data_IF_088996101658
#
_entry.id   IF_088996101658
#
_cell.length_a   1.000
_cell.length_b   1.000
_cell.length_c   1.000
_cell.angle_alpha   90.00
_cell.angle_beta   90.00
_cell.angle_gamma   90.00
#
_symmetry.space_group_name_H-M   'P 1'
#
loop_
_entity.id
_entity.type
_entity.pdbx_description
1 polymer ?
#
# COMPACT_ATOMS: atom_id res chain seq x y z
N UNK A 1 -0.43 -24.32 6.62
CA UNK A 1 0.03 -23.98 5.43
C UNK A 1 1.15 -24.55 4.57
N UNK A 2 0.60 -25.15 3.36
CA UNK A 2 1.73 -26.40 2.77
C UNK A 2 2.76 -25.71 1.77
N UNK A 3 3.75 -26.61 1.42
CA UNK A 3 4.78 -25.19 0.15
C UNK A 3 4.61 -25.24 -1.13
N UNK A 4 3.13 -25.79 -1.50
CA UNK A 4 2.57 -25.32 -2.77
C UNK A 4 2.14 -23.76 -2.62
N UNK A 5 1.03 -23.70 -0.97
CA UNK A 5 1.04 -22.22 -1.08
C UNK A 5 1.54 -21.30 -0.61
N UNK A 6 2.62 -21.65 -0.30
CA UNK A 6 4.32 -20.65 0.07
C UNK A 6 4.89 -20.44 -1.57
N UNK A 7 4.83 -21.01 -1.92
CA UNK A 7 5.69 -20.90 -3.53
C UNK A 7 4.34 -19.98 -4.27
N UNK A 8 3.03 -20.06 -4.09
CA UNK A 8 2.28 -19.71 -4.60
C UNK A 8 1.79 -18.02 -4.27
N UNK A 9 2.32 -17.60 -3.15
CA UNK A 9 2.11 -16.29 -2.54
C UNK A 9 3.72 -15.75 -2.65
N UNK A 10 4.90 -16.65 -2.88
CA UNK A 10 6.30 -15.61 -3.48
C UNK A 10 5.71 -15.87 -4.59
N UNK A 11 5.30 -16.37 -5.59
CA UNK A 11 5.16 -16.02 -6.83
C UNK A 11 4.50 -15.02 -7.08
N UNK A 12 3.23 -14.76 -6.81
CA UNK A 12 2.23 -13.66 -7.43
C UNK A 12 3.14 -12.17 -5.98
N UNK A 13 3.65 -12.17 -5.25
CA UNK A 13 4.79 -10.97 -4.58
C UNK A 13 5.45 -10.73 -5.47
N UNK A 14 6.00 -12.05 -6.39
CA UNK A 14 7.55 -11.45 -7.40
C UNK A 14 6.25 -10.73 -8.12
N UNK A 15 5.73 -11.29 -8.73
CA UNK A 15 4.72 -10.98 -10.18
C UNK A 15 4.37 -9.59 -10.04
N UNK A 16 3.72 -9.54 -8.60
CA UNK A 16 3.50 -7.77 -8.01
C UNK A 16 4.55 -6.43 -8.10
N UNK A 17 5.45 -7.10 -7.99
CA UNK A 17 6.68 -6.46 -7.75
C UNK A 17 7.36 -5.94 -8.69
N UNK A 18 7.14 -6.91 -10.35
CA UNK A 18 8.12 -6.74 -11.24
C UNK A 18 7.09 -5.87 -11.85
N UNK A 19 5.70 -6.16 -12.00
CA UNK A 19 4.72 -5.44 -12.62
C UNK A 19 4.83 -3.73 -12.65
N UNK A 20 4.75 -3.33 -10.72
CA UNK A 20 5.10 -2.00 -10.02
C UNK A 20 6.18 -1.62 -10.38
N UNK A 21 7.22 -2.67 -10.78
CA UNK A 21 8.42 -1.85 -10.86
C UNK A 21 8.91 -1.15 -12.51
N UNK A 22 8.53 -2.04 -13.27
CA UNK A 22 8.24 -1.59 -14.41
C UNK A 22 6.73 -1.04 -15.05
N UNK A 23 5.78 -0.17 -14.68
CA UNK A 23 4.86 0.72 -14.86
C UNK A 23 5.52 2.01 -13.65
N UNK A 24 6.51 2.08 -12.71
CA UNK A 24 6.97 3.07 -11.95
C UNK A 24 8.39 3.52 -12.68
N UNK A 25 9.52 2.54 -13.19
CA UNK A 25 10.34 2.83 -13.97
C UNK A 25 10.09 3.87 -15.32
N UNK A 26 9.01 3.34 -15.51
CA UNK A 26 8.28 4.17 -16.65
C UNK A 26 7.66 5.87 -16.71
N UNK A 27 6.65 5.58 -15.63
CA UNK A 27 6.68 6.82 -14.72
C UNK A 27 7.77 7.57 -14.92
N UNK A 28 8.86 7.35 -14.20
CA UNK A 28 10.30 8.28 -13.52
C UNK A 28 10.94 8.96 -14.51
N UNK A 29 10.85 7.93 -16.02
CA UNK A 29 11.00 8.23 -17.14
C UNK A 29 10.69 9.48 -18.01
N UNK A 30 9.06 9.47 -17.78
CA UNK A 30 8.33 10.54 -18.16
C UNK A 30 8.69 11.60 -17.32
N UNK A 31 8.48 11.62 -16.12
CA UNK A 31 8.90 12.45 -14.96
C UNK A 31 10.10 13.38 -15.53
N UNK A 32 10.96 12.77 -15.64
CA UNK A 32 12.57 13.08 -16.19
C UNK A 32 12.52 14.08 -17.75
N UNK A 33 12.14 13.59 -18.20
CA UNK A 33 11.58 14.13 -19.71
C UNK A 33 10.85 15.16 -19.52
N UNK A 34 9.59 14.90 -19.00
CA UNK A 34 9.07 16.64 -18.55
C UNK A 34 9.30 17.33 -18.23
N UNK A 35 10.01 17.16 -16.80
CA UNK A 35 10.65 18.38 -16.41
C UNK A 35 12.14 18.83 -16.96
N UNK A 36 12.85 17.95 -18.10
CA UNK A 36 13.91 18.71 -18.72
C UNK A 36 13.57 19.44 -20.17
N UNK A 37 12.20 19.13 -20.65
CA UNK A 37 11.32 19.87 -21.28
C UNK A 37 10.75 21.06 -20.87
N UNK A 38 10.78 21.33 -20.07
CA UNK A 38 10.15 22.48 -19.57
C UNK A 38 11.07 24.00 -19.80
N UNK A 39 10.80 24.88 -19.98
CA UNK A 39 10.74 26.09 -20.12
C UNK A 39 11.85 26.74 -18.82
N UNK A 40 13.62 27.06 -19.33
CA UNK A 40 14.65 27.59 -18.21
C UNK A 40 13.39 28.85 -17.67
N UNK A 41 13.38 29.35 -15.97
CA UNK A 41 12.92 30.01 -15.45
C UNK A 41 13.57 31.31 -15.71
N UNK A 42 13.13 32.73 -16.03
CA UNK A 42 13.33 33.59 -16.24
C UNK A 42 14.29 34.29 -15.14
N UNK A 43 15.93 34.53 -15.89
CA UNK A 43 16.64 35.24 -15.30
C UNK A 43 17.88 34.15 -14.35
N UNK A 44 17.56 32.72 -14.14
CA UNK A 44 18.14 31.72 -14.17
C UNK A 44 19.23 30.93 -14.78
N UNK A 45 20.51 31.10 -13.95
CA UNK A 45 21.77 29.96 -14.41
C UNK A 45 21.42 28.96 -15.11
N UNK A 46 22.45 28.34 -15.86
CA UNK A 46 22.56 27.02 -16.22
C UNK A 46 22.61 25.80 -15.17
N UNK A 47 23.47 26.60 -14.23
CA UNK A 47 23.96 25.21 -12.83
C UNK A 47 22.25 25.56 -11.56
N UNK A 48 21.86 26.73 -11.72
CA UNK A 48 20.65 27.11 -10.86
C UNK A 48 19.47 26.29 -11.39
N UNK A 49 19.27 26.59 -13.20
CA UNK A 49 18.29 26.05 -13.69
C UNK A 49 17.96 24.12 -13.25
N UNK A 50 19.36 23.47 -13.33
CA UNK A 50 19.93 22.03 -13.00
C UNK A 50 19.11 21.54 -11.93
N UNK A 51 19.54 22.68 -10.89
CA UNK A 51 19.22 22.24 -9.14
C UNK A 51 18.09 22.22 -9.26
N UNK A 52 17.50 23.27 -9.73
CA UNK A 52 15.36 23.62 -9.72
C UNK A 52 14.76 22.38 -10.76
N UNK A 53 15.81 21.65 -11.70
CA UNK A 53 14.89 20.60 -12.19
C UNK A 53 14.78 18.84 -11.57
N UNK A 54 16.55 19.19 -10.74
CA UNK A 54 16.37 17.92 -10.05
C UNK A 54 15.46 18.00 -8.60
N UNK A 55 15.27 19.72 -8.42
CA UNK A 55 14.22 19.70 -6.62
C UNK A 55 13.29 19.01 -7.25
N UNK A 56 12.65 19.73 -8.81
CA UNK A 56 10.81 19.51 -9.85
C UNK A 56 11.15 17.81 -9.21
N UNK A 57 11.81 17.15 -9.62
CA UNK A 57 11.83 15.56 -9.28
C UNK A 57 11.63 15.04 -7.66
N UNK A 58 12.12 15.44 -7.04
CA UNK A 58 12.40 15.55 -5.51
C UNK A 58 10.87 15.24 -5.24
N UNK A 59 10.41 16.17 -5.68
CA UNK A 59 8.69 16.30 -5.26
C UNK A 59 7.94 15.07 -5.56
N UNK A 60 8.51 14.05 -5.73
CA UNK A 60 7.86 13.12 -6.78
C UNK A 60 8.21 11.57 -6.49
N UNK A 61 9.47 11.66 -6.26
CA UNK A 61 10.30 10.47 -5.62
C UNK A 61 11.60 10.57 -4.64
N UNK A 62 11.56 9.77 -4.43
CA UNK A 62 12.97 10.14 -3.45
C UNK A 62 14.46 10.08 -4.48
N UNK A 63 15.41 10.67 -4.35
CA UNK A 63 16.24 10.95 -5.24
C UNK A 63 17.61 10.80 -4.53
N UNK A 64 18.57 9.79 -4.61
CA UNK A 64 19.68 10.39 -3.73
C UNK A 64 20.61 11.58 -3.73
N UNK A 65 20.92 12.01 -2.57
CA UNK A 65 21.42 13.17 -2.42
C UNK A 65 22.75 13.77 -3.58
N UNK A 66 23.33 12.71 -4.04
CA UNK A 66 24.57 12.67 -4.63
C UNK A 66 24.38 12.93 -5.94
N UNK A 67 23.07 13.00 -6.22
CA UNK A 67 22.47 13.58 -7.72
C UNK A 67 22.80 14.83 -8.16
N UNK A 68 22.68 15.43 -9.14
CA UNK A 68 22.89 16.46 -9.07
C UNK A 68 22.65 17.16 -10.65
N UNK A 69 22.40 15.95 -11.47
CA UNK A 69 21.77 15.98 -13.29
C UNK A 69 20.94 15.20 -13.39
N UNK A 70 19.44 15.56 -13.99
CA UNK A 70 18.74 14.58 -14.33
C UNK A 70 18.83 13.58 -14.90
N UNK A 71 19.92 13.74 -15.59
CA UNK A 71 20.40 12.63 -16.41
C UNK A 71 20.86 11.56 -15.98
N UNK A 72 21.29 12.21 -13.86
CA UNK A 72 21.85 10.93 -13.16
C UNK A 72 20.82 10.23 -13.04
N UNK A 73 19.48 10.76 -12.90
CA UNK A 73 18.62 9.94 -11.97
C UNK A 73 18.11 8.67 -12.64
N UNK A 74 18.13 8.53 -13.84
CA UNK A 74 18.04 7.24 -15.02
C UNK A 74 19.34 6.07 -15.17
N UNK A 75 20.53 6.28 -14.33
CA UNK A 75 21.57 6.11 -14.37
C UNK A 75 21.63 4.97 -13.74
N UNK A 76 21.94 3.50 -14.59
CA UNK A 76 21.89 2.12 -13.88
C UNK A 76 22.70 2.05 -12.17
N UNK A 77 23.46 2.95 -12.14
CA UNK A 77 24.46 3.19 -10.77
C UNK A 77 23.33 3.82 -9.37
N UNK A 78 22.22 4.49 -9.87
CA UNK A 78 21.28 4.81 -8.75
C UNK A 78 19.71 3.93 -8.79
N UNK A 79 20.14 2.84 -9.31
CA UNK A 79 18.87 2.28 -9.85
C UNK A 79 18.37 1.51 -8.54
N UNK A 80 19.13 0.65 -7.56
CA UNK A 80 19.07 -0.03 -6.69
C UNK A 80 18.83 0.81 -5.61
N UNK A 81 19.35 2.11 -5.43
CA UNK A 81 18.83 3.25 -4.33
C UNK A 81 17.20 3.53 -4.65
N UNK A 82 17.18 4.30 -5.62
CA UNK A 82 16.08 4.24 -6.11
C UNK A 82 14.63 3.51 -5.59
N UNK A 83 14.89 2.43 -6.02
CA UNK A 83 14.08 0.75 -6.07
C UNK A 83 13.89 0.98 -4.79
N UNK A 84 14.99 0.87 -3.29
CA UNK A 84 15.24 0.59 -2.03
C UNK A 84 14.18 1.79 -1.20
N UNK A 85 14.82 2.76 -1.39
CA UNK A 85 14.53 4.44 -0.86
C UNK A 85 13.22 4.50 -1.10
N UNK A 86 12.91 4.56 -2.57
CA UNK A 86 11.36 4.97 -3.53
C UNK A 86 10.68 3.77 -3.11
N UNK A 87 10.89 2.89 -2.89
CA UNK A 87 10.27 1.62 -3.06
C UNK A 87 9.31 1.18 -4.20
N UNK A 88 10.21 1.28 -5.16
CA UNK A 88 9.64 1.60 -6.89
C UNK A 88 8.70 0.41 -7.09
N UNK A 89 9.28 -0.88 -6.47
CA UNK A 89 8.89 -2.02 -7.08
C UNK A 89 7.54 -2.56 -6.01
N UNK A 90 6.83 -1.37 -5.67
CA UNK A 90 5.70 -1.42 -4.16
C UNK A 90 6.04 -2.84 -3.40
N UNK A 91 7.36 -2.51 -2.59
CA UNK A 91 7.30 -2.78 -0.97
C UNK A 91 8.89 -2.65 -0.35
N UNK A 92 7.70 -2.02 0.42
CA UNK A 92 9.27 -1.57 1.76
C UNK A 92 10.35 -2.20 1.92
N UNK A 93 11.70 -1.76 1.41
CA UNK A 93 12.88 -2.52 1.80
C UNK A 93 13.33 -2.34 3.04
N UNK A 94 13.93 -3.69 3.78
CA UNK A 94 14.73 -3.58 5.08
C UNK A 94 15.14 -4.76 5.47
N UNK A 95 15.15 -4.75 6.69
CA UNK A 95 15.04 -6.63 7.45
C UNK A 95 13.55 -6.26 8.27
N UNK A 96 12.90 -7.44 8.04
CA UNK A 96 11.60 -7.78 8.56
C UNK A 96 11.40 -8.12 9.68
N UNK A 97 10.96 -6.95 10.28
CA UNK A 97 10.44 -7.56 11.97
C UNK A 97 9.87 -8.64 12.63
N UNK A 98 10.47 -9.45 12.81
CA UNK A 98 9.02 -10.32 12.66
C UNK A 98 9.13 -10.59 14.53
N UNK A 99 9.40 -10.10 15.55
CA UNK A 99 9.11 -9.39 16.74
C UNK A 99 7.83 -8.69 16.88
N UNK A 100 8.32 -7.66 15.95
CA UNK A 100 7.17 -6.44 15.99
C UNK A 100 5.78 -7.45 15.38
N UNK A 101 5.59 -8.03 14.55
CA UNK A 101 4.40 -8.84 13.70
C UNK A 101 3.98 -9.34 14.85
N UNK A 102 4.84 -10.60 15.91
CA UNK A 102 4.35 -11.34 16.59
C UNK A 102 3.75 -10.65 17.65
N UNK A 103 3.93 -9.40 18.15
CA UNK A 103 3.71 -8.35 19.24
C UNK A 103 2.22 -8.23 18.61
N UNK A 104 2.64 -7.63 17.00
CA UNK A 104 1.16 -6.60 16.19
C UNK A 104 -0.26 -8.08 16.75
N UNK A 105 0.05 -9.40 15.73
CA UNK A 105 -0.84 -10.43 15.87
C UNK A 105 -1.40 -10.97 17.55
N UNK A 106 -0.19 -11.08 18.02
CA UNK A 106 -1.18 -11.10 19.87
C UNK A 106 -1.97 -10.25 20.48
N UNK A 107 -1.72 -9.08 20.06
CA UNK A 107 -2.36 -7.69 20.35
C UNK A 107 -3.96 -8.05 19.77
N UNK A 108 -3.91 -8.26 18.62
CA UNK A 108 -4.88 -8.51 17.93
C UNK A 108 -5.99 -9.61 18.23
N UNK A 109 -5.23 -10.57 18.52
CA UNK A 109 -5.87 -12.09 19.06
C UNK A 109 -6.41 -11.89 20.79
N UNK A 110 -5.92 -10.70 21.21
CA UNK A 110 -6.35 -11.22 22.43
C UNK A 110 -7.15 -10.13 22.83
N UNK A 111 -7.49 -8.68 21.63
CA UNK A 111 -8.96 -8.26 21.46
C UNK A 111 -10.14 -9.08 20.64
N UNK A 112 -9.46 -10.00 19.62
CA UNK A 112 -10.53 -11.20 19.39
C UNK A 112 -11.34 -11.74 20.28
N UNK A 113 -10.68 -11.98 21.74
CA UNK A 113 -10.76 -13.33 22.81
C UNK A 113 -11.68 -12.20 23.23
N UNK A 114 -11.09 -11.26 23.95
CA UNK A 114 -12.15 -9.86 24.84
C UNK A 114 -13.47 -9.70 24.22
N UNK A 115 -13.54 -9.95 22.80
CA UNK A 115 -15.01 -9.39 22.05
C UNK A 115 -15.82 -10.36 22.51
N UNK A 116 -15.18 -12.14 22.48
CA UNK A 116 -15.95 -12.99 22.57
C UNK A 116 -16.21 -13.61 21.62
N UNK A 117 -14.94 -13.43 20.42
CA UNK A 117 -15.25 -13.85 18.65
C UNK A 117 -14.10 -15.18 18.42
N UNK A 118 -15.00 -16.65 18.05
CA UNK A 118 -14.21 -17.49 18.07
C UNK A 118 -14.11 -17.27 16.75
N UNK A 119 -12.93 -17.99 16.16
CA UNK A 119 -11.87 -17.96 14.83
C UNK A 119 -11.13 -19.71 14.67
N UNK A 120 -11.33 -20.35 14.16
CA UNK A 120 -10.58 -21.46 13.36
C UNK A 120 -9.01 -21.44 13.49
N UNK A 121 -8.44 -20.46 13.07
CA UNK A 121 -6.92 -19.80 13.08
C UNK A 121 -6.70 -19.02 13.38
N UNK A 122 -5.84 -18.53 13.91
CA UNK A 122 -4.85 -17.28 14.08
C UNK A 122 -3.57 -16.67 13.97
N UNK A 123 -3.27 -15.53 13.30
CA UNK A 123 -3.09 -15.37 12.86
C UNK A 123 -3.60 -15.73 10.94
N UNK A 124 -4.18 -15.37 10.37
CA UNK A 124 -4.11 -16.02 8.93
C UNK A 124 -2.52 -16.28 8.40
N UNK A 125 -2.76 -17.81 7.86
CA UNK A 125 -1.20 -18.24 7.82
C UNK A 125 -0.67 -17.67 6.81
N UNK A 126 -1.40 -17.60 5.45
CA UNK A 126 -0.89 -16.39 4.36
C UNK A 126 -0.71 -15.25 4.83
N UNK A 127 -1.26 -14.72 5.16
CA UNK A 127 -0.76 -12.99 5.64
C UNK A 127 0.41 -13.22 6.85
N UNK A 128 0.42 -13.82 7.45
CA UNK A 128 1.46 -14.39 8.21
C UNK A 128 2.96 -14.21 7.55
N UNK A 129 2.69 -15.70 6.61
CA UNK A 129 3.91 -15.79 5.74
C UNK A 129 4.03 -14.82 4.91
N UNK A 130 2.90 -13.80 4.35
CA UNK A 130 3.55 -12.45 3.36
C UNK A 130 4.20 -11.73 4.55
N UNK A 131 4.12 -11.23 5.38
CA UNK A 131 4.85 -10.24 6.43
C UNK A 131 5.92 -10.84 7.26
N UNK A 132 6.18 -11.89 6.49
CA UNK A 132 7.32 -12.75 6.81
C UNK A 132 8.19 -12.57 5.68
N UNK A 133 8.06 -12.07 4.66
CA UNK A 133 8.70 -12.06 3.02
C UNK A 133 9.27 -10.74 3.09
N UNK A 134 8.21 -9.33 3.32
CA UNK A 134 8.25 -8.49 3.15
C UNK A 134 8.03 -7.37 4.35
N UNK A 135 8.93 -6.20 4.58
CA UNK A 135 8.32 -5.32 5.93
C UNK A 135 6.64 -4.87 5.42
N UNK A 136 6.38 -4.77 4.16
CA UNK A 136 5.18 -4.27 4.03
C UNK A 136 5.53 -4.13 2.25
N UNK A 137 3.48 -3.95 2.10
CA UNK A 137 3.31 -4.23 0.23
C UNK A 137 2.63 -2.46 0.07
N UNK A 138 2.99 -2.07 -0.71
CA UNK A 138 3.13 -0.58 -1.12
C UNK A 138 2.13 -0.45 -2.66
N UNK A 139 1.56 0.59 -2.75
CA UNK A 139 0.66 0.64 -4.05
C UNK A 139 1.60 0.95 -4.95
N UNK A 140 1.22 0.69 -6.69
CA UNK A 140 1.63 1.76 -7.62
C UNK A 140 1.66 2.97 -7.79
N UNK A 141 2.56 3.74 -8.64
CA UNK A 141 2.78 4.85 -8.60
C UNK A 141 4.07 5.54 -7.98
N UNK A 142 4.12 6.53 -8.39
CA UNK A 142 5.51 7.12 -7.85
C UNK A 142 4.74 7.35 -6.27
N UNK A 143 6.53 7.72 -5.31
CA UNK A 143 6.19 7.98 -3.83
C UNK A 143 4.90 8.93 -3.50
N UNK A 144 5.20 10.27 -4.19
CA UNK A 144 4.33 11.25 -3.79
C UNK A 144 3.22 10.78 -4.24
N UNK A 145 2.44 10.20 -4.86
CA UNK A 145 0.91 9.96 -5.87
C UNK A 145 0.28 8.57 -4.30
N UNK A 146 1.94 7.94 -4.15
CA UNK A 146 1.44 6.85 -2.95
C UNK A 146 0.91 7.28 -1.87
N UNK A 147 0.97 8.60 -1.12
CA UNK A 147 1.24 8.95 0.18
C UNK A 147 -0.39 9.93 -0.19
N UNK A 148 -0.62 10.10 -1.20
CA UNK A 148 -1.94 10.93 -1.42
C UNK A 148 -3.35 10.25 -1.96
N UNK A 149 -2.56 9.24 -2.66
CA UNK A 149 -4.15 8.17 -3.75
C UNK A 149 -3.61 7.06 -2.94
N UNK A 150 -2.88 6.20 -2.31
CA UNK A 150 -2.86 4.92 -2.15
C UNK A 150 -2.81 4.59 -0.88
N UNK A 151 -3.67 3.84 0.04
CA UNK A 151 -3.28 3.16 0.79
C UNK A 151 -2.30 1.44 0.93
N UNK A 152 -1.61 1.06 2.20
CA UNK A 152 -0.99 0.03 1.98
C UNK A 152 -1.45 -1.38 1.76
N UNK A 153 -1.48 -2.22 1.71
CA UNK A 153 -1.78 -3.55 1.46
C UNK A 153 -1.42 -4.28 2.74
N UNK A 154 -0.14 -4.14 3.39
CA UNK A 154 0.80 -4.28 4.44
C UNK A 154 1.43 -3.29 4.97
N UNK A 155 1.22 -2.28 5.75
CA UNK A 155 1.79 -1.23 6.75
C UNK A 155 3.02 -1.66 7.39
N UNK A 156 4.13 -1.47 6.74
CA UNK A 156 5.28 -1.51 7.75
C UNK A 156 4.91 -0.96 8.92
N UNK A 157 5.70 -1.93 9.98
CA UNK A 157 5.39 -1.87 11.72
C UNK A 157 6.44 -0.23 12.31
N UNK A 158 7.05 0.51 11.31
CA UNK A 158 8.03 1.31 11.44
C UNK A 158 7.29 2.61 11.54
N UNK A 159 6.00 2.67 11.05
CA UNK A 159 5.24 3.82 10.94
C UNK A 159 4.26 3.74 12.05
N UNK A 160 4.66 5.00 12.93
CA UNK A 160 3.30 5.33 14.24
C UNK A 160 2.78 4.91 14.66
N UNK A 161 1.61 4.36 13.35
CA UNK A 161 0.76 3.89 13.25
C UNK A 161 0.05 2.53 13.76
N UNK A 162 1.13 1.59 14.60
CA UNK A 162 0.30 0.41 15.13
C UNK A 162 -0.13 0.49 16.49
N UNK A 163 -0.30 1.60 17.00
CA UNK A 163 -1.41 1.96 17.99
C UNK A 163 -2.79 2.02 17.28
N UNK A 164 -2.81 2.82 16.27
CA UNK A 164 -3.94 3.05 15.51
C UNK A 164 -4.92 1.74 14.54
N UNK A 165 -3.95 0.95 14.21
CA UNK A 165 -4.21 -0.16 14.24
C UNK A 165 -4.64 -1.69 14.87
N UNK A 166 -4.37 -1.22 16.33
CA UNK A 166 -4.68 -2.12 17.37
C UNK A 166 -5.76 -1.59 17.59
N UNK A 167 -6.14 -0.52 17.41
CA UNK A 167 -7.75 0.08 17.72
C UNK A 167 -8.35 -0.25 16.83
N UNK A 168 -8.14 -0.80 16.18
CA UNK A 168 -9.20 -0.88 13.78
C UNK A 168 -10.03 -2.09 13.90
N UNK A 169 -9.96 -2.78 15.21
CA UNK A 169 -10.71 -4.19 15.59
C UNK A 169 -11.51 -3.97 15.21
N UNK A 170 -12.47 -4.55 14.19
CA UNK A 170 -14.13 -4.14 13.97
C UNK A 170 -14.89 -5.48 14.15
N UNK A 171 -15.68 -5.60 14.77
CA UNK A 171 -17.08 -6.72 14.53
C UNK A 171 -18.24 -5.60 14.24
N UNK A 172 -18.63 -5.98 12.62
CA UNK A 172 -19.99 -5.85 12.22
C UNK A 172 -20.77 -5.97 13.24
N UNK A 173 -21.37 -4.54 13.53
CA UNK A 173 -23.11 -4.73 14.08
C UNK A 173 -24.34 -4.84 12.97
N UNK A 174 -24.93 -6.20 13.22
CA UNK A 174 -25.83 -6.81 12.49
C UNK A 174 -26.78 -7.07 13.20
N UNK A 175 -27.52 -5.91 13.92
CA UNK A 175 -28.62 -6.29 14.34
C UNK A 175 -29.97 -6.44 13.96
N UNK A 176 -30.80 -7.12 13.98
CA UNK A 176 -31.94 -6.96 13.13
C UNK A 176 -32.69 -6.40 13.95
N UNK A 177 -32.70 -5.45 15.42
CA UNK A 177 -33.30 -5.18 16.15
C UNK A 177 -33.21 -3.41 16.05
N UNK A 178 -32.35 -2.79 15.32
CA UNK A 178 -31.80 -1.62 15.29
C UNK A 178 -31.54 -0.64 16.61
N UNK A 179 -31.01 -1.36 17.60
CA UNK A 179 -30.88 -1.09 19.25
C UNK A 179 -28.86 -0.64 19.13
N UNK A 180 -28.01 -1.43 18.17
CA UNK A 180 -26.87 -1.24 18.19
C UNK A 180 -26.07 -0.12 17.78
N UNK A 181 -25.04 0.43 18.42
CA UNK A 181 -24.06 1.23 17.98
C UNK A 181 -23.54 1.20 16.22
N UNK A 182 -23.97 2.10 15.42
CA UNK A 182 -23.47 1.53 14.04
C UNK A 182 -21.45 1.81 13.91
N UNK A 183 -21.18 0.56 13.74
CA UNK A 183 -19.83 0.92 12.92
C UNK A 183 -19.29 1.53 11.76
N UNK A 184 -18.33 1.47 11.79
CA UNK A 184 -17.75 1.97 10.70
C UNK A 184 -17.94 0.83 8.94
N UNK A 185 -17.91 -0.75 9.39
CA UNK A 185 -18.13 -1.86 8.79
C UNK A 185 -19.58 -1.75 8.51
N UNK A 186 -20.56 -1.19 9.12
CA UNK A 186 -21.78 -1.85 9.17
C UNK A 186 -22.94 -1.74 7.60
N UNK A 187 -22.22 -1.07 6.96
CA UNK A 187 -22.46 -0.60 5.59
C UNK A 187 -21.80 -0.72 4.52
N UNK A 188 -20.76 -1.76 5.18
CA UNK A 188 -19.71 -2.30 3.77
C UNK A 188 -19.74 -3.73 4.36
N UNK A 189 -19.14 -4.04 2.57
CA UNK A 189 -19.47 -5.87 2.50
C UNK A 189 -21.00 -6.19 2.96
N UNK A 190 -22.13 -5.47 2.79
CA UNK A 190 -23.63 -5.91 3.12
C UNK A 190 -23.99 -7.44 3.06
N UNK A 191 -23.24 -7.92 2.17
CA UNK A 191 -23.11 -9.38 1.44
C UNK A 191 -22.43 -11.06 2.37
N UNK A 192 -21.78 -9.95 3.19
CA UNK A 192 -20.81 -10.55 3.36
C UNK A 192 -20.93 -10.67 5.24
N UNK A 193 -21.53 -12.03 5.83
CA UNK A 193 -21.22 -12.39 7.42
C UNK A 193 -19.71 -12.38 8.17
N UNK A 194 -19.29 -11.34 8.72
CA UNK A 194 -18.32 -11.10 9.28
C UNK A 194 -17.93 -11.05 10.87
N UNK A 195 -17.61 -11.81 11.18
CA UNK A 195 -17.85 -12.19 12.57
C UNK A 195 -16.49 -10.90 13.41
N UNK A 196 -15.59 -10.73 12.38
CA UNK A 196 -14.33 -10.07 12.88
C UNK A 196 -13.56 -9.83 11.97
N UNK A 197 -13.41 -8.30 11.81
CA UNK A 197 -12.31 -7.72 10.94
C UNK A 197 -11.18 -6.48 11.77
N UNK A 198 -10.23 -6.74 11.22
CA UNK A 198 -9.14 -5.88 11.59
C UNK A 198 -8.18 -5.15 10.65
N UNK A 199 -7.32 -3.66 10.55
CA UNK A 199 -7.25 -3.36 9.77
C UNK A 199 -5.49 -3.55 9.70
N UNK A 200 -5.13 -4.28 8.25
CA UNK A 200 -3.63 -4.53 7.98
C UNK A 200 -2.98 -3.43 7.23
N UNK A 201 -3.30 -3.03 6.73
CA UNK A 201 -3.07 -2.06 5.90
C UNK A 201 -4.05 -0.31 5.62
N UNK A 202 -3.22 0.78 6.06
CA UNK A 202 -3.60 1.90 5.92
C UNK A 202 -3.33 2.97 4.82
N UNK A 203 -3.80 4.08 4.97
CA UNK A 203 -3.85 5.15 3.94
C UNK A 203 -3.78 6.44 3.78
N UNK A 204 -4.27 7.32 3.22
CA UNK A 204 -4.51 8.48 3.80
C UNK A 204 -5.67 8.97 4.03
N UNK A 205 -6.01 8.14 4.47
CA UNK A 205 -8.01 8.16 5.17
C UNK A 205 -7.80 7.20 5.65
N UNK A 206 -8.85 8.10 7.04
CA UNK A 206 -9.22 7.51 8.03
C UNK A 206 -9.64 6.25 8.10
N UNK A 207 -10.55 5.49 7.53
CA UNK A 207 -11.22 4.75 7.52
C UNK A 207 -10.87 3.41 6.51
N UNK A 208 -10.39 4.27 5.20
CA UNK A 208 -10.13 3.87 4.27
C UNK A 208 -8.83 2.69 4.40
N UNK A 209 -8.60 1.34 3.46
CA UNK A 209 -7.52 1.07 3.92
C UNK A 209 -8.27 -0.85 3.80
N UNK A 210 -7.10 -1.77 3.86
CA UNK A 210 -6.91 -2.86 4.01
C UNK A 210 -7.37 -3.78 5.44
N UNK A 211 -8.17 -4.68 5.03
CA UNK A 211 -8.81 -5.13 6.26
C UNK A 211 -8.21 -6.65 5.90
N UNK A 212 -8.34 -7.49 6.92
CA UNK A 212 -8.17 -9.23 7.39
C UNK A 212 -9.85 -9.26 8.15
N UNK A 213 -10.33 -9.78 7.38
CA UNK A 213 -12.01 -10.58 7.34
C UNK A 213 -12.38 -11.56 7.88
N UNK A 214 -12.62 -11.96 8.69
CA UNK A 214 -12.81 -13.38 9.33
C UNK A 214 -14.59 -14.08 8.73
N UNK A 215 -14.85 -14.20 7.72
CA UNK A 215 -16.07 -14.06 7.00
C UNK A 215 -16.77 -14.99 6.33
N UNK A 216 -17.83 -15.48 5.38
CA UNK A 216 -18.66 -15.94 4.73
C UNK A 216 -18.96 -14.89 3.99
N UNK A 217 -20.57 -15.83 2.63
CA UNK A 217 -21.45 -15.12 2.29
C UNK A 217 -22.13 -16.53 1.84
N UNK A 218 -23.50 -16.43 0.88
CA UNK A 218 -24.29 -16.89 0.30
C UNK A 218 -23.50 -18.04 -0.41
N UNK A 219 -22.45 -17.81 -1.38
CA UNK A 219 -22.03 -18.41 -2.59
C UNK A 219 -20.75 -19.32 -1.85
N UNK A 220 -20.30 -17.99 -0.63
CA UNK A 220 -19.15 -19.42 -0.13
C UNK A 220 -18.95 -19.63 1.49
N UNK A 221 -19.94 -20.25 2.01
CA UNK A 221 -20.60 -20.69 3.15
C UNK A 221 -19.50 -21.06 4.16
N UNK A 222 -18.02 -21.22 3.78
CA UNK A 222 -16.87 -21.57 4.60
C UNK A 222 -17.12 -19.90 5.40
N UNK A 223 -16.84 -20.43 6.63
CA UNK A 223 -16.19 -19.12 7.34
C UNK A 223 -13.94 -19.19 7.12
N UNK A 224 -13.94 -18.40 6.59
CA UNK A 224 -11.94 -18.54 6.97
C UNK A 224 -12.19 -16.55 6.37
N UNK A 225 -10.34 -16.40 6.60
CA UNK A 225 -9.90 -15.30 6.63
C UNK A 225 -9.89 -15.01 4.73
N UNK A 226 -10.36 -13.80 4.69
CA UNK A 226 -10.40 -12.73 3.37
C UNK A 226 -9.81 -11.73 3.62
N UNK A 227 -9.60 -10.73 2.50
CA UNK A 227 -8.49 -9.47 2.42
C UNK A 227 -9.95 -8.95 1.84
N UNK A 228 -10.47 -7.52 2.76
CA UNK A 228 -11.22 -6.42 2.21
C UNK A 228 -10.54 -5.58 1.87
N UNK A 229 -10.66 -4.41 0.90
CA UNK A 229 -10.37 -3.22 0.26
C UNK A 229 -11.54 -2.09 0.72
N UNK A 230 -11.20 -1.10 0.91
CA UNK A 230 -12.38 -0.09 0.64
C UNK A 230 -11.74 1.20 1.20
N UNK A 231 -11.99 1.89 0.12
CA UNK A 231 -11.86 3.19 -0.81
C UNK A 231 -12.01 4.94 -0.10
N UNK A 232 -13.25 4.47 0.76
CA UNK A 232 -14.47 5.59 1.51
C UNK A 232 -14.88 5.98 0.41
N UNK A 233 -14.70 5.96 -0.99
CA UNK A 233 -15.30 6.61 -1.89
C UNK A 233 -16.42 5.71 -2.60
N UNK A 234 -15.83 4.67 -3.32
CA UNK A 234 -16.51 4.02 -4.79
C UNK A 234 -15.94 2.52 -4.48
N UNK A 235 -15.04 2.35 -4.09
CA UNK A 235 -14.71 0.43 -3.84
C UNK A 235 -14.73 -0.17 -2.94
N UNK A 236 -14.70 -0.67 -2.90
CA UNK A 236 -14.92 -1.77 -1.85
C UNK A 236 -15.29 -3.42 -2.27
N UNK A 237 -14.18 -4.34 -1.50
CA UNK A 237 -14.28 -5.60 -2.55
C UNK A 237 -13.33 -6.45 -1.62
N UNK A 238 -14.19 -7.61 -2.02
CA UNK A 238 -13.24 -8.74 -0.85
C UNK A 238 -13.05 -10.00 -1.70
N UNK A 239 -11.14 -10.46 -1.07
CA UNK A 239 -10.54 -10.91 -1.97
C UNK A 239 -10.40 -12.85 -1.53
N UNK A 240 -10.58 -13.43 -2.08
CA UNK A 240 -10.36 -14.91 -0.97
C UNK A 240 -9.31 -15.10 -0.71
N UNK A 241 -8.00 -14.88 -1.29
CA UNK A 241 -6.66 -14.80 -0.87
C UNK A 241 -5.69 -14.12 -0.59
N UNK A 242 -4.13 -14.24 -0.25
CA UNK A 242 -3.16 -13.28 -0.77
C UNK A 242 -2.91 -12.92 -1.61
N UNK A 243 -2.92 -13.55 -3.07
CA UNK A 243 -2.53 -13.95 -4.16
C UNK A 243 -3.44 -13.29 -4.92
N UNK A 244 -4.96 -13.26 -4.67
CA UNK A 244 -5.81 -12.90 -5.36
C UNK A 244 -5.79 -10.72 -5.44
N UNK A 245 -5.41 -10.79 -3.84
CA UNK A 245 -5.06 -9.20 -3.54
C UNK A 245 -3.89 -8.84 -4.35
N UNK A 246 -3.02 -9.65 -4.38
CA UNK A 246 -2.04 -9.09 -5.08
C UNK A 246 -2.26 -8.95 -6.57
N UNK A 247 -2.73 -9.22 -6.98
CA UNK A 247 -3.53 -9.23 -8.61
C UNK A 247 -4.32 -8.18 -8.42
N UNK A 248 -5.27 -7.99 -7.77
CA UNK A 248 -5.92 -6.19 -8.22
C UNK A 248 -4.84 -5.13 -8.12
N UNK A 249 -4.29 -5.63 -6.44
CA UNK A 249 -3.29 -4.20 -6.06
C UNK A 249 -2.64 -3.87 -6.69
N UNK A 250 -1.92 -4.56 -7.88
CA UNK A 250 -0.96 -4.27 -8.84
C UNK A 250 -1.62 -3.22 -9.88
N UNK A 251 -2.81 -3.05 -9.61
CA UNK A 251 -3.67 -2.66 -10.85
C UNK A 251 -4.82 -1.54 -9.93
N UNK A 252 -4.63 -1.13 -8.79
CA UNK A 252 -5.84 -0.46 -7.78
C UNK A 252 -4.92 1.27 -7.84
N UNK A 253 -5.58 1.98 -8.56
CA UNK A 253 -5.46 3.51 -8.34
C UNK A 253 -4.18 3.86 -9.21
N UNK A 254 -3.30 3.03 -9.75
CA UNK A 254 -2.17 3.37 -10.91
C UNK A 254 -2.10 4.57 -11.40
N UNK A 255 -0.88 5.09 -10.89
CA UNK A 255 -0.74 6.38 -11.41
C UNK A 255 -0.96 6.64 -12.86
N UNK A 256 -1.53 7.63 -13.94
CA UNK A 256 -1.79 7.25 -14.90
C UNK A 256 -0.40 8.47 -15.04
N UNK A 257 -0.29 8.37 -16.60
CA UNK A 257 0.98 9.63 -17.34
C UNK A 257 0.60 11.07 -17.32
N UNK A 258 -0.66 10.98 -17.53
CA UNK A 258 -1.44 12.61 -17.50
C UNK A 258 -1.65 12.30 -16.07
N UNK A 259 -2.19 12.21 -15.36
CA UNK A 259 -2.09 12.45 -13.75
C UNK A 259 -0.63 12.96 -12.90
N UNK A 260 0.46 11.94 -13.48
CA UNK A 260 1.83 12.53 -13.39
C UNK A 260 2.28 13.90 -14.05
N UNK A 261 1.67 14.38 -14.85
CA UNK A 261 2.06 15.23 -15.55
C UNK A 261 1.45 16.72 -15.10
N UNK A 262 -0.22 16.70 -14.36
CA UNK A 262 -0.93 17.20 -13.66
C UNK A 262 -0.07 18.22 -12.76
N UNK A 263 0.62 17.10 -12.14
CA UNK A 263 1.67 16.81 -10.58
C UNK A 263 2.81 17.63 -10.63
N UNK A 264 3.45 17.63 -12.06
CA UNK A 264 4.72 18.54 -12.21
C UNK A 264 4.53 19.81 -11.84
N UNK A 265 5.28 20.32 -10.86
CA UNK A 265 5.28 21.53 -10.92
C UNK A 265 6.17 22.21 -11.93
N UNK A 266 5.87 23.53 -12.34
CA UNK A 266 6.25 24.59 -13.17
C UNK A 266 7.59 25.30 -12.35
N UNK A 267 8.66 25.01 -13.44
CA UNK A 267 9.86 25.25 -12.46
C UNK A 267 9.73 27.32 -12.29
N UNK A 268 8.71 27.41 -13.21
CA UNK A 268 8.87 29.38 -12.68
C UNK A 268 8.18 29.58 -11.55
N UNK A 269 6.86 28.64 -11.24
CA UNK A 269 6.44 28.80 -9.74
C UNK A 269 7.44 28.22 -8.34
N UNK A 270 8.66 27.47 -8.57
CA UNK A 270 9.85 27.11 -7.91
C UNK A 270 10.49 27.96 -7.86
N UNK A 271 10.50 29.15 -8.18
CA UNK A 271 12.06 30.39 -8.36
C UNK A 271 11.67 30.74 -6.81
#
# INVERSE_FOLDING_TARGET
MDQDQRSRIENALLRYRRTVLDHNLSLLRILVEEVEAQPAPTGYRDSAEQFLRVEAIKEHVVVPDSVKLTSEILDERFRDALISEGCLDGVSHGPVDLAGRREYFAGIQASIARKGVEVAEFPPADLQFLCSLVPGVTGPGLPFHREVSQFHFVTPLEFEEMEEMLKSICIPIRDETGEGEYNSLTSIWENWDIAVAFKIGNGPRSWGGTYALYCRNEDREQWKWRYGVHDEEWYSDVYESVEDYLEFYTHFREQAEEELREDIPSLEAMR
#
